data_IF_882460434483
#
_entry.id   IF_882460434483
#
_cell.length_a   1.000
_cell.length_b   1.000
_cell.length_c   1.000
_cell.angle_alpha   90.00
_cell.angle_beta   90.00
_cell.angle_gamma   90.00
#
_symmetry.space_group_name_H-M   'P 1'
#
loop_
_entity.id
_entity.type
_entity.pdbx_description
1 polymer ?
#
# COMPACT_ATOMS: atom_id res chain seq x y z
N UNK A 1 -41.99 -31.05 -3.62
CA UNK A 1 -41.11 -32.20 -4.44
C UNK A 1 -39.72 -33.13 -3.82
N UNK A 2 -39.13 -32.80 -2.80
CA UNK A 2 -38.38 -33.50 -2.14
C UNK A 2 -38.89 -35.01 -1.99
N UNK A 3 -39.87 -34.88 -1.36
CA UNK A 3 -41.14 -36.11 -1.09
C UNK A 3 -41.57 -37.20 -2.14
N UNK A 4 -41.84 -36.19 -3.62
CA UNK A 4 -41.90 -36.92 -4.99
C UNK A 4 -40.95 -37.38 -5.74
N UNK A 5 -39.49 -36.78 -5.41
CA UNK A 5 -38.51 -37.29 -5.75
C UNK A 5 -37.98 -38.69 -5.37
N UNK A 6 -38.28 -38.66 -3.95
CA UNK A 6 -37.58 -40.06 -3.22
C UNK A 6 -38.12 -40.79 -3.16
N UNK A 7 -40.06 -41.00 -3.79
CA UNK A 7 -40.64 -41.58 -4.34
C UNK A 7 -40.77 -42.13 -5.76
N UNK A 8 -40.31 -41.20 -6.55
CA UNK A 8 -40.43 -41.41 -8.02
C UNK A 8 -39.54 -42.71 -8.75
N UNK A 9 -39.95 -43.36 -10.11
CA UNK A 9 -39.34 -43.75 -10.35
C UNK A 9 -37.95 -42.77 -11.36
N UNK A 10 -37.28 -43.55 -12.00
CA UNK A 10 -35.66 -42.45 -13.10
C UNK A 10 -36.36 -41.70 -13.56
N UNK A 11 -37.19 -41.87 -14.33
CA UNK A 11 -38.14 -40.92 -15.81
C UNK A 11 -38.67 -39.42 -15.00
N UNK A 12 -39.51 -40.05 -13.93
CA UNK A 12 -40.27 -38.87 -12.82
C UNK A 12 -39.53 -38.17 -11.97
N UNK A 13 -38.59 -38.85 -11.32
CA UNK A 13 -37.26 -37.97 -11.18
C UNK A 13 -36.82 -36.65 -11.59
N UNK A 14 -36.28 -36.64 -12.63
CA UNK A 14 -36.06 -35.93 -13.56
C UNK A 14 -36.62 -34.67 -13.46
N UNK A 15 -37.83 -34.79 -13.43
CA UNK A 15 -39.01 -33.49 -13.92
C UNK A 15 -39.04 -32.84 -12.57
N UNK A 16 -39.16 -33.73 -11.28
CA UNK A 16 -39.02 -33.46 -10.03
C UNK A 16 -37.86 -32.52 -9.71
N UNK A 17 -36.89 -33.16 -9.56
CA UNK A 17 -35.90 -32.18 -9.81
C UNK A 17 -35.59 -30.91 -10.32
N UNK A 18 -36.15 -31.46 -11.56
CA UNK A 18 -36.10 -29.63 -12.86
C UNK A 18 -37.02 -28.73 -12.09
N UNK A 19 -38.38 -29.56 -11.44
CA UNK A 19 -39.43 -28.36 -10.76
C UNK A 19 -38.61 -27.88 -9.61
N UNK A 20 -38.27 -28.33 -8.73
CA UNK A 20 -37.58 -28.05 -7.29
C UNK A 20 -36.09 -26.95 -8.00
N UNK A 21 -35.72 -27.08 -8.96
CA UNK A 21 -34.57 -26.49 -9.19
C UNK A 21 -35.39 -24.88 -8.91
N UNK A 22 -35.96 -25.11 -10.47
CA UNK A 22 -37.31 -23.69 -10.52
C UNK A 22 -37.43 -23.17 -9.19
N UNK A 23 -37.55 -23.50 -8.27
CA UNK A 23 -38.04 -22.75 -7.29
C UNK A 23 -36.75 -22.88 -5.84
N UNK A 24 -36.03 -23.78 -6.04
CA UNK A 24 -35.07 -23.47 -5.33
C UNK A 24 -34.15 -22.39 -5.62
N UNK A 25 -33.27 -21.98 -6.85
CA UNK A 25 -32.37 -21.00 -7.31
C UNK A 25 -32.76 -19.56 -7.23
N UNK A 26 -34.64 -19.24 -7.02
CA UNK A 26 -35.04 -17.58 -6.58
C UNK A 26 -34.88 -17.41 -5.25
N UNK A 27 -35.30 -18.71 -4.59
CA UNK A 27 -34.97 -18.62 -2.94
C UNK A 27 -33.49 -18.86 -2.62
N UNK A 28 -32.52 -19.26 -3.47
CA UNK A 28 -31.01 -19.55 -2.58
C UNK A 28 -30.52 -17.89 -3.11
N UNK A 29 -30.95 -17.06 -4.30
CA UNK A 29 -31.20 -16.01 -4.97
C UNK A 29 -31.08 -15.01 -3.82
N UNK A 30 -32.48 -14.74 -3.50
CA UNK A 30 -33.20 -13.98 -2.30
C UNK A 30 -32.46 -13.97 -1.07
N UNK A 31 -31.65 -15.64 -0.54
CA UNK A 31 -31.30 -15.63 0.82
C UNK A 31 -29.86 -14.79 0.70
N UNK A 32 -29.16 -14.88 -0.74
CA UNK A 32 -27.57 -13.79 -0.96
C UNK A 32 -28.32 -12.67 -0.84
N UNK A 33 -29.11 -12.15 -1.73
CA UNK A 33 -29.38 -10.64 -1.90
C UNK A 33 -29.94 -10.77 0.15
N UNK A 34 -30.46 -10.85 0.62
CA UNK A 34 -30.74 -10.82 2.56
C UNK A 34 -29.77 -11.23 3.26
N UNK A 35 -28.72 -11.60 2.84
CA UNK A 35 -27.18 -11.70 3.83
C UNK A 35 -27.29 -12.92 4.51
N UNK A 36 -28.37 -13.77 3.83
CA UNK A 36 -28.65 -15.59 4.90
C UNK A 36 -27.90 -16.07 3.99
N UNK A 37 -26.61 -16.01 4.32
CA UNK A 37 -25.32 -16.75 3.44
C UNK A 37 -25.30 -18.88 3.97
N UNK A 38 -26.01 -18.74 5.38
CA UNK A 38 -25.51 -19.93 5.62
C UNK A 38 -27.34 -20.80 5.10
N UNK A 39 -28.65 -20.07 5.06
CA UNK A 39 -29.48 -20.82 4.62
C UNK A 39 -29.53 -20.70 2.68
N UNK A 40 -28.46 -19.90 2.35
CA UNK A 40 -28.41 -19.72 0.82
C UNK A 40 -27.70 -21.86 0.45
N UNK A 41 -26.50 -21.53 1.12
CA UNK A 41 -25.14 -22.53 1.26
C UNK A 41 -26.28 -23.50 1.55
N UNK A 42 -26.83 -24.43 2.39
CA UNK A 42 -27.46 -25.30 2.64
C UNK A 42 -28.69 -25.72 1.67
N UNK A 43 -29.32 -24.61 1.08
CA UNK A 43 -30.28 -25.10 -0.03
C UNK A 43 -29.59 -25.29 -1.37
N UNK A 44 -28.40 -24.77 -1.38
CA UNK A 44 -27.18 -25.20 -2.75
C UNK A 44 -26.87 -26.43 -2.72
N UNK A 45 -26.46 -26.79 -1.82
CA UNK A 45 -26.15 -27.93 -1.35
C UNK A 45 -26.72 -29.06 -1.75
N UNK A 46 -28.03 -28.92 -1.37
CA UNK A 46 -29.06 -30.07 -1.37
C UNK A 46 -29.16 -29.56 -2.79
N UNK A 47 -29.52 -28.57 -3.58
CA UNK A 47 -30.14 -28.45 -4.73
C UNK A 47 -28.97 -29.39 -5.52
N UNK A 48 -27.46 -29.63 -5.67
CA UNK A 48 -26.49 -29.83 -6.24
C UNK A 48 -26.09 -31.58 -5.81
N UNK A 49 -26.56 -31.85 -4.81
CA UNK A 49 -26.97 -33.14 -4.18
C UNK A 49 -27.72 -34.19 -5.07
N UNK A 50 -29.16 -33.00 -5.55
CA UNK A 50 -30.14 -33.75 -6.30
C UNK A 50 -29.54 -33.54 -8.01
N UNK A 51 -29.14 -32.93 -8.26
CA UNK A 51 -28.44 -32.27 -9.49
C UNK A 51 -27.04 -32.01 -9.71
N UNK A 52 -26.28 -32.73 -9.68
CA UNK A 52 -24.59 -33.01 -9.49
C UNK A 52 -24.00 -31.72 -10.60
N UNK A 53 -25.39 -31.66 -11.81
CA UNK A 53 -25.25 -30.84 -13.07
C UNK A 53 -25.68 -29.12 -13.04
N UNK A 54 -26.13 -28.99 -11.74
CA UNK A 54 -26.92 -27.77 -12.02
C UNK A 54 -26.02 -26.80 -11.95
N UNK A 55 -26.00 -25.54 -12.86
CA UNK A 55 -25.00 -24.55 -12.95
C UNK A 55 -25.01 -23.80 -12.30
N UNK A 56 -26.29 -23.39 -12.15
CA UNK A 56 -26.83 -22.78 -10.81
C UNK A 56 -26.29 -22.90 -9.45
N UNK A 57 -26.89 -24.16 -9.24
CA UNK A 57 -26.76 -24.59 -7.40
C UNK A 57 -25.26 -24.84 -7.52
N UNK A 58 -24.27 -25.16 -8.35
CA UNK A 58 -22.83 -24.98 -8.15
C UNK A 58 -22.49 -24.08 -7.76
N UNK A 59 -22.74 -22.38 -8.60
CA UNK A 59 -22.55 -21.15 -8.74
C UNK A 59 -22.78 -20.66 -7.13
N UNK A 60 -23.78 -21.29 -6.72
CA UNK A 60 -24.57 -20.76 -5.43
C UNK A 60 -23.50 -21.56 -4.34
N UNK A 61 -23.37 -22.92 -4.78
CA UNK A 61 -22.25 -23.76 -3.66
C UNK A 61 -21.65 -22.95 -3.21
N UNK A 62 -20.52 -23.00 -4.56
CA UNK A 62 -19.33 -21.95 -4.56
C UNK A 62 -19.31 -20.97 -3.79
N UNK A 63 -19.93 -19.81 -3.89
CA UNK A 63 -19.92 -18.50 -3.72
C UNK A 63 -20.39 -18.21 -1.97
N UNK A 64 -21.38 -19.25 -2.08
CA UNK A 64 -21.80 -18.91 -0.42
C UNK A 64 -20.67 -19.85 0.45
N UNK A 65 -20.34 -20.45 -0.29
CA UNK A 65 -19.19 -21.82 0.63
C UNK A 65 -17.59 -20.67 0.89
N UNK A 66 -17.46 -20.05 -0.14
CA UNK A 66 -16.07 -18.76 0.10
C UNK A 66 -16.99 -17.97 1.07
N UNK A 67 -18.20 -17.38 1.42
CA UNK A 67 -18.55 -16.51 2.08
C UNK A 67 -18.19 -17.02 3.43
N UNK A 68 -18.97 -18.11 3.78
CA UNK A 68 -18.41 -18.51 5.14
C UNK A 68 -17.22 -19.09 5.32
N UNK A 69 -16.43 -19.34 4.48
CA UNK A 69 -15.01 -19.75 4.72
C UNK A 69 -14.99 -20.86 4.63
N UNK A 70 -15.76 -22.12 4.42
CA UNK A 70 -15.96 -22.90 3.92
C UNK A 70 -14.64 -23.46 2.48
N UNK A 71 -13.54 -23.84 2.75
CA UNK A 71 -12.81 -23.76 1.88
C UNK A 71 -12.62 -24.60 1.20
N UNK A 72 -13.18 -25.93 1.68
CA UNK A 72 -12.90 -27.28 1.36
C UNK A 72 -14.04 -27.62 0.52
N UNK A 73 -15.33 -27.25 0.80
CA UNK A 73 -16.05 -27.14 0.07
C UNK A 73 -16.64 -26.63 -0.86
N UNK A 74 -15.74 -24.77 -1.34
CA UNK A 74 -15.43 -24.12 -1.97
C UNK A 74 -14.57 -24.40 -3.28
N UNK A 75 -13.32 -25.84 -3.05
CA UNK A 75 -12.44 -26.28 -3.99
C UNK A 75 -13.61 -27.41 -4.40
N UNK A 76 -13.91 -28.41 -3.66
CA UNK A 76 -14.82 -29.29 -4.05
C UNK A 76 -15.70 -29.05 -5.13
N UNK A 77 -16.57 -27.71 -5.12
CA UNK A 77 -17.84 -27.58 -6.19
C UNK A 77 -17.05 -27.08 -7.15
N UNK A 78 -15.85 -25.94 -7.01
CA UNK A 78 -15.21 -25.69 -7.74
C UNK A 78 -14.26 -26.74 -8.97
N UNK A 79 -13.85 -27.78 -8.47
CA UNK A 79 -13.28 -28.77 -9.22
C UNK A 79 -15.12 -29.78 -9.92
N UNK A 80 -15.69 -29.55 -9.12
CA UNK A 80 -17.18 -30.13 -9.78
C UNK A 80 -17.43 -29.59 -11.06
N UNK A 81 -17.83 -28.14 -11.45
CA UNK A 81 -18.04 -27.36 -12.04
C UNK A 81 -17.35 -27.02 -13.13
N UNK A 82 -16.15 -27.31 -12.80
CA UNK A 82 -14.95 -27.71 -14.09
C UNK A 82 -15.00 -28.84 -14.66
N UNK A 83 -15.81 -29.95 -14.50
CA UNK A 83 -15.61 -30.89 -14.49
C UNK A 83 -16.94 -31.23 -16.05
N UNK A 84 -17.85 -29.87 -15.12
CA UNK A 84 -19.20 -30.22 -15.80
C UNK A 84 -19.43 -29.75 -17.72
N UNK A 85 -18.38 -27.89 -16.79
CA UNK A 85 -18.00 -26.83 -17.34
C UNK A 85 -16.91 -26.63 -17.54
N UNK A 86 -15.98 -27.48 -18.53
CA UNK A 86 -14.59 -26.81 -18.80
C UNK A 86 -14.58 -25.88 -19.20
N UNK A 87 -15.38 -25.23 -20.38
CA UNK A 87 -15.15 -23.89 -20.78
C UNK A 87 -15.92 -22.78 -20.31
N UNK A 88 -16.42 -22.71 -18.99
CA UNK A 88 -17.04 -21.78 -18.62
C UNK A 88 -16.16 -20.89 -17.57
N UNK A 89 -16.30 -19.64 -18.09
CA UNK A 89 -15.10 -18.23 -17.13
C UNK A 89 -15.56 -18.65 -16.12
N UNK A 90 -16.37 -18.65 -15.39
CA UNK A 90 -16.56 -18.46 -13.97
C UNK A 90 -15.75 -19.73 -12.87
N UNK A 91 -16.15 -21.04 -13.58
CA UNK A 91 -15.15 -21.89 -12.70
C UNK A 91 -13.93 -22.11 -12.84
N UNK A 92 -13.63 -21.32 -13.84
CA UNK A 92 -12.16 -21.09 -14.22
C UNK A 92 -11.68 -19.94 -13.37
N UNK A 93 -12.29 -18.95 -13.40
CA UNK A 93 -11.87 -17.81 -12.14
C UNK A 93 -12.01 -18.45 -10.86
N UNK A 94 -12.89 -19.43 -10.57
CA UNK A 94 -12.59 -19.83 -9.04
C UNK A 94 -11.43 -21.07 -9.02
N UNK A 95 -10.96 -21.86 -9.88
CA UNK A 95 -9.76 -22.10 -9.87
C UNK A 95 -8.56 -21.35 -9.30
N UNK A 96 -8.64 -20.68 -9.86
CA UNK A 96 -7.73 -19.44 -9.71
C UNK A 96 -7.15 -19.06 -8.31
N UNK A 97 -8.72 -18.96 -7.76
CA UNK A 97 -8.81 -18.43 -6.56
C UNK A 97 -8.93 -19.20 -5.10
N UNK A 98 -8.43 -20.43 -5.97
CA UNK A 98 -8.13 -21.85 -4.92
C UNK A 98 -6.33 -21.87 -5.00
N UNK A 99 -5.79 -21.69 -5.88
CA UNK A 99 -3.99 -21.59 -6.24
C UNK A 99 -3.86 -20.68 -5.38
N UNK A 100 -4.72 -19.21 -5.36
CA UNK A 100 -4.08 -17.93 -4.52
C UNK A 100 -4.27 -18.28 -3.55
N UNK A 101 -5.51 -19.17 -2.48
CA UNK A 101 -5.74 -19.41 -1.20
C UNK A 101 -4.33 -20.03 -0.73
N UNK A 102 -3.74 -20.57 -2.02
CA UNK A 102 -2.49 -21.82 -1.48
C UNK A 102 -0.67 -20.99 -1.67
N UNK A 103 -1.40 -19.95 -1.78
CA UNK A 103 -0.73 -18.63 -2.18
C UNK A 103 0.60 -19.49 -3.69
N UNK A 104 0.10 -20.04 -4.29
CA UNK A 104 0.26 -20.44 -5.43
C UNK A 104 0.17 -19.22 -6.39
N UNK A 105 0.04 -18.09 -6.28
CA UNK A 105 0.02 -17.21 -7.51
C UNK A 105 0.65 -17.19 -8.66
N UNK A 106 1.89 -17.39 -8.93
CA UNK A 106 2.55 -17.96 -10.15
C UNK A 106 1.66 -18.76 -10.89
N UNK A 107 1.22 -19.95 -10.25
CA UNK A 107 0.54 -20.68 -11.10
C UNK A 107 -0.83 -20.75 -11.29
N UNK A 108 -1.33 -19.53 -10.86
CA UNK A 108 -2.67 -18.93 -10.91
C UNK A 108 -2.26 -18.39 -12.12
N UNK A 109 -1.46 -17.38 -12.20
CA UNK A 109 -1.23 -16.79 -13.21
C UNK A 109 -0.63 -17.55 -14.76
N UNK A 110 0.14 -18.36 -14.40
CA UNK A 110 0.02 -19.40 -15.76
C UNK A 110 -1.34 -20.24 -15.87
N UNK A 111 -1.66 -20.16 -15.12
CA UNK A 111 -3.18 -20.73 -15.48
C UNK A 111 -3.89 -19.99 -15.93
N UNK A 112 -4.10 -18.79 -15.75
CA UNK A 112 -5.20 -17.93 -16.53
C UNK A 112 -4.61 -17.16 -17.65
N UNK A 113 -3.68 -17.28 -18.15
CA UNK A 113 -3.15 -16.66 -19.15
C UNK A 113 -3.71 -17.19 -20.35
N UNK A 114 -3.72 -18.29 -20.77
CA UNK A 114 -4.39 -19.01 -21.83
C UNK A 114 -5.33 -18.71 -21.75
N UNK A 115 -6.63 -18.65 -21.07
CA UNK A 115 -8.05 -18.40 -20.67
C UNK A 115 -8.28 -17.09 -21.16
N UNK A 116 -7.90 -16.42 -20.77
CA UNK A 116 -7.48 -14.75 -20.50
C UNK A 116 -7.05 -14.30 -22.13
N UNK A 117 -6.24 -15.04 -22.76
CA UNK A 117 -5.88 -15.01 -24.58
C UNK A 117 -7.40 -15.16 -25.23
N UNK A 118 -8.09 -16.65 -24.67
CA UNK A 118 -9.24 -17.13 -24.98
C UNK A 118 -10.56 -16.24 -25.06
N UNK A 119 -10.67 -15.73 -23.97
CA UNK A 119 -11.60 -14.98 -23.47
C UNK A 119 -10.90 -12.94 -22.74
N UNK A 120 -10.82 -12.37 -23.55
CA UNK A 120 -9.77 -11.18 -23.42
C UNK A 120 -11.24 -10.19 -23.20
N UNK A 121 -12.45 -10.26 -23.17
CA UNK A 121 -13.36 -9.12 -22.48
C UNK A 121 -14.27 -9.85 -21.45
N UNK A 122 -13.51 -10.55 -20.83
CA UNK A 122 -14.79 -11.21 -19.71
C UNK A 122 -13.99 -10.78 -18.69
N UNK A 123 -14.83 -10.67 -18.34
CA UNK A 123 -14.74 -9.25 -16.20
C UNK A 123 -13.94 -10.57 -15.07
N UNK A 124 -15.00 -11.56 -15.61
CA UNK A 124 -14.48 -12.58 -13.87
C UNK A 124 -12.90 -13.07 -14.07
N UNK A 125 -12.77 -13.41 -15.81
CA UNK A 125 -11.14 -13.93 -16.15
C UNK A 125 -10.58 -12.40 -16.00
N UNK A 126 -10.09 -11.56 -16.11
CA UNK A 126 -9.99 -10.24 -16.04
C UNK A 126 -9.39 -9.74 -14.70
N UNK A 127 -10.94 -9.99 -13.43
CA UNK A 127 -10.64 -9.83 -12.56
C UNK A 127 -9.75 -10.87 -11.45
N UNK A 128 -10.15 -11.94 -11.94
CA UNK A 128 -9.39 -13.34 -11.06
C UNK A 128 -7.49 -13.07 -11.78
N UNK A 129 -7.39 -12.80 -12.72
CA UNK A 129 -5.57 -12.12 -13.45
C UNK A 129 -5.18 -11.14 -12.73
N UNK A 130 -6.42 -10.15 -12.91
CA UNK A 130 -5.86 -8.83 -11.73
C UNK A 130 -5.65 -8.98 -10.57
N UNK A 131 -6.54 -9.30 -9.37
CA UNK A 131 -6.03 -10.10 -8.24
C UNK A 131 -4.96 -11.07 -8.10
N UNK A 132 -4.99 -11.79 -8.57
CA UNK A 132 -3.77 -13.37 -8.84
C UNK A 132 -2.15 -12.12 -9.18
N UNK A 133 -2.35 -11.29 -10.24
CA UNK A 133 -1.07 -10.14 -10.86
C UNK A 133 -0.99 -9.59 -9.32
N UNK A 134 -1.87 -8.90 -8.03
CA UNK A 134 -1.74 -8.13 -7.48
C UNK A 134 -1.29 -9.12 -5.97
N UNK A 135 -1.76 -10.18 -5.61
CA UNK A 135 -0.70 -10.46 -4.83
C UNK A 135 0.45 -11.20 -5.21
N UNK A 136 0.64 -11.81 -6.74
CA UNK A 136 2.06 -11.85 -6.96
C UNK A 136 2.95 -10.82 -7.47
N UNK A 137 3.05 -9.77 -7.09
CA UNK A 137 3.67 -8.35 -7.32
C UNK A 137 3.78 -7.90 -5.73
N UNK A 138 2.83 -8.29 -4.71
CA UNK A 138 3.25 -8.20 -3.50
C UNK A 138 4.37 -9.30 -2.65
N UNK A 139 3.75 -10.51 -3.15
CA UNK A 139 4.98 -11.51 -2.87
C UNK A 139 6.56 -11.20 -3.11
N UNK A 140 6.56 -10.40 -4.87
CA UNK A 140 8.01 -10.09 -5.37
C UNK A 140 8.27 -8.94 -4.40
N UNK A 141 7.72 -7.95 -3.99
CA UNK A 141 7.87 -7.16 -3.43
C UNK A 141 8.44 -7.00 -2.17
N UNK A 142 8.08 -8.35 -1.24
CA UNK A 142 8.72 -8.61 -0.33
C UNK A 142 9.98 -9.32 -0.14
N UNK A 143 10.04 -10.35 -1.82
CA UNK A 143 11.09 -11.10 -1.92
C UNK A 143 12.34 -9.44 -2.37
N UNK A 144 12.17 -8.28 -2.80
CA UNK A 144 12.90 -7.84 -2.62
C UNK A 144 13.13 -7.43 -4.23
N UNK A 145 11.94 -7.72 -5.26
CA UNK A 145 12.44 -8.05 -6.65
C UNK A 145 11.35 -6.80 -7.41
N UNK A 146 11.49 -5.84 -7.12
CA UNK A 146 10.51 -4.96 -7.89
C UNK A 146 10.48 -4.44 -9.29
N UNK A 147 11.44 -5.20 -9.80
CA UNK A 147 11.25 -5.25 -11.61
C UNK A 147 10.48 -6.24 -11.75
N UNK A 148 10.19 -7.44 -11.61
CA UNK A 148 8.76 -8.33 -11.79
C UNK A 148 8.41 -7.88 -10.92
N UNK A 149 7.83 -7.50 -10.03
CA UNK A 149 7.06 -7.06 -9.61
C UNK A 149 5.48 -6.30 -10.30
N UNK A 150 6.79 -5.03 -10.62
CA UNK A 150 6.11 -3.97 -11.61
C UNK A 150 5.90 -4.13 -13.25
N UNK A 151 6.43 -5.66 -13.76
CA UNK A 151 6.10 -6.14 -15.00
C UNK A 151 4.60 -7.35 -14.93
N UNK A 152 4.66 -7.36 -13.71
CA UNK A 152 3.30 -8.24 -13.75
C UNK A 152 1.88 -7.40 -13.16
N UNK A 153 2.47 -6.52 -12.56
CA UNK A 153 1.21 -5.16 -12.71
C UNK A 153 0.76 -5.26 -13.82
N UNK A 154 1.80 -4.26 -14.62
CA UNK A 154 1.93 -3.44 -16.32
C UNK A 154 1.55 -4.77 -17.41
N UNK A 155 1.16 -5.69 -17.42
CA UNK A 155 0.95 -6.85 -17.78
C UNK A 155 -0.72 -6.78 -17.52
N UNK A 156 -0.90 -6.93 -16.27
CA UNK A 156 -2.67 -7.08 -15.94
C UNK A 156 -3.47 -5.32 -15.69
N UNK A 157 -2.17 -4.22 -15.98
CA UNK A 157 -2.99 -3.19 -16.86
C UNK A 157 -3.43 -3.06 -18.26
N UNK A 158 -2.39 -3.77 -18.88
CA UNK A 158 -3.31 -4.00 -20.64
C UNK A 158 -4.05 -4.52 -20.65
N UNK A 159 -4.60 -5.28 -19.67
CA UNK A 159 -6.38 -6.02 -19.39
C UNK A 159 -7.73 -5.65 -18.66
N UNK A 160 -6.97 -4.64 -17.85
CA UNK A 160 -7.55 -3.46 -16.70
C UNK A 160 -7.53 -2.00 -16.35
N UNK A 161 -6.80 -1.34 -18.00
CA UNK A 161 -6.01 0.04 -17.56
C UNK A 161 -6.91 0.94 -16.27
N UNK A 162 -8.18 0.43 -15.95
CA UNK A 162 -8.98 1.27 -14.61
C UNK A 162 -8.61 1.00 -13.73
N UNK A 163 -8.17 -0.47 -13.13
CA UNK A 163 -8.11 -0.78 -12.36
C UNK A 163 -7.35 0.40 -11.37
N UNK A 164 -8.02 0.52 -10.18
CA UNK A 164 -7.56 1.18 -8.75
C UNK A 164 -6.51 0.44 -8.11
N UNK A 165 -6.72 -0.95 -7.63
CA UNK A 165 -6.12 -1.41 -6.71
C UNK A 165 -4.52 -1.85 -7.83
N UNK A 166 -4.89 -2.20 -8.53
CA UNK A 166 -3.46 -2.79 -9.65
C UNK A 166 -2.55 -1.26 -9.62
N UNK A 167 -3.42 -0.32 -9.66
CA UNK A 167 -2.81 1.17 -9.82
C UNK A 167 -1.96 1.62 -8.06
N UNK A 168 -3.26 1.20 -7.32
CA UNK A 168 -2.15 1.34 -5.77
C UNK A 168 -1.04 0.23 -5.19
N UNK A 169 -0.90 -0.82 -5.97
CA UNK A 169 -0.63 -1.77 -5.39
C UNK A 169 1.05 -1.65 -6.13
N UNK A 170 0.99 -1.12 -7.63
CA UNK A 170 2.04 -0.21 -8.24
C UNK A 170 2.58 0.51 -7.90
N UNK A 171 2.12 1.67 -7.15
CA UNK A 171 2.25 2.29 -6.12
C UNK A 171 3.16 2.10 -4.96
N UNK A 172 2.81 1.37 -4.09
CA UNK A 172 3.12 0.52 -3.37
C UNK A 172 4.70 -0.01 -3.20
N UNK A 173 4.98 -1.26 -4.86
CA UNK A 173 6.28 -1.15 -4.80
C UNK A 173 6.91 -0.31 -5.40
N UNK A 174 6.86 0.77 -5.97
CA UNK A 174 7.41 1.87 -6.06
C UNK A 174 8.17 2.74 -4.87
N UNK A 175 7.03 2.22 -3.80
CA UNK A 175 7.77 3.43 -2.32
C UNK A 175 8.37 1.67 -1.77
N UNK A 176 8.37 0.53 -1.56
CA UNK A 176 9.07 -0.15 -1.49
C UNK A 176 10.76 -0.12 -2.13
N UNK A 177 10.71 0.54 -3.20
CA UNK A 177 12.02 0.81 -3.88
C UNK A 177 12.62 1.96 -3.85
N UNK A 178 11.87 3.24 -3.02
CA UNK A 178 12.59 3.87 -2.48
C UNK A 178 11.89 5.08 -4.14
N UNK A 179 10.96 5.43 -4.40
CA UNK A 179 11.21 5.97 -5.70
C UNK A 179 9.51 6.87 -5.33
N UNK A 180 9.64 8.15 -4.43
CA UNK A 180 8.14 8.67 -4.15
C UNK A 180 7.87 9.37 -4.79
N UNK A 181 8.13 9.74 -5.54
CA UNK A 181 7.33 10.28 -6.98
C UNK A 181 6.32 9.14 -7.76
N UNK A 182 7.00 8.38 -8.00
CA UNK A 182 6.29 7.41 -8.86
C UNK A 182 5.02 6.51 -7.80
N UNK A 183 5.43 6.47 -6.79
CA UNK A 183 4.66 6.01 -5.71
C UNK A 183 3.41 7.18 -5.32
N UNK A 184 3.41 8.00 -5.10
CA UNK A 184 2.83 9.04 -4.92
C UNK A 184 1.93 9.25 -6.03
N UNK A 185 2.31 9.28 -7.29
CA UNK A 185 1.64 9.75 -8.59
C UNK A 185 0.55 8.42 -8.90
N UNK A 186 0.98 6.98 -8.74
CA UNK A 186 0.12 5.84 -8.52
C UNK A 186 -1.49 5.78 -7.14
N UNK A 187 -0.40 5.99 -6.01
CA UNK A 187 -1.51 6.35 -4.76
C UNK A 187 -2.28 7.37 -4.89
N UNK A 188 -2.26 8.42 -5.55
CA UNK A 188 -3.16 9.31 -5.05
C UNK A 188 -4.63 9.63 -5.25
N UNK A 189 -4.34 8.78 -6.45
CA UNK A 189 -6.08 8.27 -6.85
C UNK A 189 -6.61 7.23 -6.06
N UNK A 190 -6.14 6.29 -5.24
CA UNK A 190 -6.67 5.52 -4.30
C UNK A 190 -8.03 6.02 -3.48
N UNK A 191 -9.10 5.61 -3.15
CA UNK A 191 -9.99 5.78 -2.18
C UNK A 191 -10.29 4.65 -1.39
N UNK A 192 -9.65 5.63 -0.34
CA UNK A 192 -9.74 4.95 1.19
C UNK A 192 -10.87 4.90 1.66
N UNK A 193 -11.27 3.46 2.94
CA UNK A 193 -12.36 4.03 3.15
C UNK A 193 -12.38 5.25 4.15
N UNK A 194 -13.61 5.64 4.90
CA UNK A 194 -13.84 6.61 5.41
C UNK A 194 -12.73 6.52 6.95
N UNK A 195 -12.56 5.06 7.38
CA UNK A 195 -11.97 5.00 8.53
C UNK A 195 -10.60 5.09 8.35
N UNK A 196 -10.09 4.97 7.25
CA UNK A 196 -8.64 4.84 6.43
C UNK A 196 -8.26 6.11 6.18
N UNK A 197 -9.01 7.02 5.73
CA UNK A 197 -8.85 8.13 5.50
C UNK A 197 -8.09 9.02 5.77
N UNK A 198 -7.41 9.46 6.73
CA UNK A 198 -6.92 10.34 7.60
C UNK A 198 -5.47 9.84 7.79
N UNK A 199 -4.89 8.43 8.02
CA UNK A 199 -3.88 7.62 8.06
C UNK A 199 -3.52 7.49 6.48
N UNK A 200 -4.13 7.56 5.14
CA UNK A 200 -3.71 7.57 3.97
C UNK A 200 -3.63 9.03 3.95
N UNK A 201 -4.17 10.21 3.83
CA UNK A 201 -3.63 11.53 3.86
C UNK A 201 -2.50 11.75 4.42
N UNK A 202 -2.04 11.30 5.52
CA UNK A 202 -0.79 11.53 6.16
C UNK A 202 0.18 10.82 5.17
N UNK A 203 -0.25 9.66 5.08
CA UNK A 203 0.80 8.15 3.98
C UNK A 203 1.33 9.41 2.94
N UNK A 204 0.32 9.87 2.05
CA UNK A 204 0.56 10.77 1.09
C UNK A 204 1.06 11.96 1.13
N UNK A 205 0.79 12.59 2.36
CA UNK A 205 1.71 13.82 2.52
C UNK A 205 3.38 13.48 2.95
N UNK A 206 3.50 11.99 3.82
CA UNK A 206 4.57 11.97 3.77
C UNK A 206 5.67 11.46 2.88
N UNK A 207 4.36 10.73 1.89
CA UNK A 207 5.51 10.35 0.42
C UNK A 207 5.56 12.32 -0.50
N UNK A 208 4.62 12.75 -0.36
CA UNK A 208 4.99 14.20 -0.91
C UNK A 208 5.84 15.01 -0.36
N UNK A 209 6.45 14.69 0.72
CA UNK A 209 7.78 15.27 1.62
C UNK A 209 8.88 14.59 1.12
N UNK A 210 8.79 13.35 0.56
CA UNK A 210 9.88 13.03 0.26
C UNK A 210 10.04 13.58 -1.22
N UNK A 211 9.63 13.49 -2.43
CA UNK A 211 9.82 14.03 -3.54
C UNK A 211 10.17 15.44 -3.54
N UNK A 212 10.37 16.19 -2.19
CA UNK A 212 10.83 17.99 -2.16
C UNK A 212 12.53 17.20 -2.09
N UNK A 213 13.09 17.92 -3.29
CA UNK A 213 14.20 17.67 -3.54
C UNK A 213 15.51 18.94 -3.13
N UNK A 214 14.27 20.35 -3.07
CA UNK A 214 14.95 21.66 -2.21
C UNK A 214 14.17 21.97 -1.19
N UNK A 215 14.81 22.34 -0.33
CA UNK A 215 14.31 23.22 1.13
C UNK A 215 14.72 23.87 1.48
N UNK A 216 13.93 25.70 1.63
CA UNK A 216 14.19 26.27 2.27
C UNK A 216 13.86 26.60 3.55
N UNK A 217 14.78 27.08 4.45
CA UNK A 217 14.34 27.06 6.17
C UNK A 217 14.46 28.32 6.41
N UNK A 218 13.29 29.24 6.91
CA UNK A 218 14.38 30.42 7.79
C UNK A 218 14.01 30.66 9.28
N UNK A 219 14.70 30.69 10.61
CA UNK A 219 14.34 30.23 11.34
C UNK A 219 15.04 31.86 12.29
N UNK A 220 14.21 32.52 13.51
CA UNK A 220 14.21 33.54 13.76
C UNK A 220 13.83 33.17 15.52
N UNK A 221 15.18 33.68 16.13
CA UNK A 221 14.94 33.75 17.96
C UNK A 221 15.06 34.75 18.17
N UNK A 222 14.47 34.97 19.23
CA UNK A 222 15.09 36.22 19.81
C UNK A 222 15.01 36.02 21.65
N UNK A 223 15.98 36.14 21.89
CA UNK A 223 16.52 35.40 23.19
C UNK A 223 16.78 36.77 24.11
N UNK A 224 15.98 36.76 25.81
CA UNK A 224 16.33 37.98 25.98
C UNK A 224 17.15 37.43 27.45
N UNK A 225 17.93 37.83 28.39
CA UNK A 225 18.87 37.19 29.20
C UNK A 225 18.68 37.92 30.80
N UNK A 226 18.08 38.02 31.47
CA UNK A 226 18.38 38.47 33.15
C UNK A 226 18.04 39.86 32.89
N UNK A 227 18.06 40.58 34.29
CA UNK A 227 17.91 41.56 34.65
C UNK A 227 18.72 42.86 33.77
N UNK A 228 19.25 42.63 32.81
CA UNK A 228 20.10 43.79 32.14
C UNK A 228 19.68 43.69 30.77
N UNK A 229 18.59 43.10 30.35
CA UNK A 229 17.61 43.87 28.97
C UNK A 229 18.98 43.38 27.86
N UNK A 230 20.00 42.10 28.17
CA UNK A 230 20.73 41.75 27.08
C UNK A 230 19.34 41.24 26.08
N UNK A 231 19.68 41.41 24.81
CA UNK A 231 18.76 41.00 23.72
C UNK A 231 19.72 40.39 22.86
N UNK A 232 19.64 38.77 22.48
CA UNK A 232 20.32 38.37 21.32
C UNK A 232 19.39 37.25 20.71
N UNK A 233 18.94 38.28 19.26
CA UNK A 233 18.56 37.79 18.18
C UNK A 233 19.54 36.92 17.15
N UNK A 234 18.75 35.70 16.67
CA UNK A 234 19.56 34.72 16.00
C UNK A 234 18.72 34.50 14.95
N UNK A 235 19.60 34.90 13.40
CA UNK A 235 18.58 34.01 12.42
C UNK A 235 19.57 33.18 11.79
N UNK A 236 18.57 32.26 11.11
CA UNK A 236 19.41 30.83 10.71
C UNK A 236 18.59 30.92 8.94
N UNK A 237 19.37 31.21 7.78
CA UNK A 237 18.55 30.59 6.51
C UNK A 237 19.57 29.10 6.20
N UNK A 238 18.68 28.45 5.71
CA UNK A 238 19.00 27.29 5.66
C UNK A 238 18.33 26.60 4.13
N UNK A 239 19.24 26.25 3.20
CA UNK A 239 18.96 25.50 2.11
C UNK A 239 19.56 24.12 2.02
N UNK A 240 18.35 23.34 1.96
CA UNK A 240 18.77 21.90 1.65
C UNK A 240 18.34 21.44 0.39
N UNK A 241 19.13 20.33 -0.29
CA UNK A 241 19.10 19.95 -1.66
C UNK A 241 19.21 18.12 -1.47
N UNK A 242 17.94 17.52 -1.67
CA UNK A 242 18.05 16.24 -1.68
C UNK A 242 18.07 15.27 -2.98
N UNK A 243 19.13 14.52 -2.73
CA UNK A 243 18.99 13.58 -4.05
C UNK A 243 18.83 12.34 -3.43
N UNK A 244 18.83 11.04 -4.51
CA UNK A 244 18.59 9.63 -3.97
C UNK A 244 19.94 9.51 -2.58
N UNK A 245 21.18 9.52 -2.97
CA UNK A 245 22.12 9.19 -1.97
C UNK A 245 22.72 9.91 -1.12
N UNK A 246 22.66 11.34 -0.97
CA UNK A 246 23.29 12.59 -0.33
C UNK A 246 22.33 13.70 -0.46
N UNK A 247 22.23 14.51 0.66
CA UNK A 247 21.97 15.59 1.06
C UNK A 247 22.36 16.37 1.30
N UNK A 248 22.39 17.86 0.48
CA UNK A 248 23.27 19.17 0.76
C UNK A 248 23.12 20.06 1.63
N UNK A 249 23.47 20.72 2.55
CA UNK A 249 22.70 21.77 3.61
C UNK A 249 23.52 22.71 3.40
N UNK A 250 23.39 24.08 3.05
CA UNK A 250 24.25 25.32 3.22
C UNK A 250 23.50 25.87 4.17
N UNK A 251 24.23 26.43 5.20
CA UNK A 251 23.41 27.60 6.59
C UNK A 251 23.92 28.32 6.63
N UNK A 252 23.25 29.72 6.36
CA UNK A 252 24.18 31.20 6.93
C UNK A 252 23.28 31.59 8.36
N UNK A 253 24.04 31.30 9.69
CA UNK A 253 23.67 31.76 10.50
C UNK A 253 24.04 33.40 10.62
N UNK A 254 23.37 34.20 11.70
CA UNK A 254 23.26 35.56 12.27
C UNK A 254 23.40 35.29 13.62
N UNK A 255 24.01 35.86 14.54
CA UNK A 255 23.70 35.98 15.97
C UNK A 255 24.07 37.65 16.74
N UNK A 256 23.28 38.49 16.74
CA UNK A 256 23.32 39.54 17.61
C UNK A 256 23.42 39.94 18.83
N UNK A 257 24.01 41.09 19.32
CA UNK A 257 23.96 40.97 20.89
C UNK A 257 23.91 42.37 21.22
N UNK A 258 22.99 42.87 21.91
CA UNK A 258 22.61 44.57 22.02
C UNK A 258 22.07 44.15 23.79
N UNK A 259 22.86 45.01 24.60
CA UNK A 259 22.29 45.69 25.76
C UNK A 259 22.81 46.59 26.14
N UNK A 260 22.14 47.07 26.56
CA UNK A 260 22.67 48.68 27.51
C UNK A 260 23.20 48.47 28.86
N UNK A 261 24.74 48.69 28.82
CA UNK A 261 25.00 48.59 30.18
C UNK A 261 24.79 49.41 30.96
N UNK A 262 24.47 48.93 32.63
CA UNK A 262 24.11 50.01 33.30
C UNK A 262 25.15 50.78 33.67
N UNK A 263 24.93 51.81 33.83
CA UNK A 263 26.03 53.27 34.09
C UNK A 263 27.10 53.20 35.57
N UNK A 264 26.97 51.65 36.26
CA UNK A 264 27.08 51.07 37.16
C UNK A 264 27.88 50.02 37.24
N UNK A 265 28.45 49.24 36.39
CA UNK A 265 29.57 48.22 36.04
C UNK A 265 31.06 49.14 35.56
N UNK A 266 31.82 48.48 36.80
CA UNK A 266 33.60 48.95 36.04
C UNK A 266 33.78 48.65 34.86
N UNK A 267 34.29 48.91 34.04
CA UNK A 267 34.42 49.16 32.38
C UNK A 267 35.07 47.44 32.14
N UNK A 268 36.03 46.72 33.03
CA UNK A 268 36.21 45.80 32.57
C UNK A 268 35.31 44.65 32.33
N UNK A 269 34.33 44.95 32.75
CA UNK A 269 33.09 43.61 32.43
C UNK A 269 32.01 43.80 31.90
N UNK A 270 32.05 44.73 30.72
CA UNK A 270 31.16 45.22 29.37
C UNK A 270 31.45 44.18 28.44
N UNK A 271 30.05 43.81 28.59
CA UNK A 271 30.29 42.68 27.42
C UNK A 271 30.16 43.09 25.85
N UNK A 272 31.03 42.91 25.15
CA UNK A 272 31.21 43.82 24.08
C UNK A 272 30.24 43.76 22.99
N UNK A 273 29.15 44.43 22.80
CA UNK A 273 28.07 44.19 22.00
C UNK A 273 28.69 43.93 20.59
N UNK A 274 28.03 43.44 19.52
CA UNK A 274 28.27 43.00 18.03
C UNK A 274 27.84 42.00 17.10
N UNK A 275 27.97 41.54 16.32
CA UNK A 275 27.49 40.42 15.31
C UNK A 275 28.28 39.69 14.71
N UNK A 276 27.84 38.79 15.61
CA UNK A 276 28.75 37.19 14.92
C UNK A 276 28.09 37.09 13.55
N UNK A 277 28.53 35.96 12.65
CA UNK A 277 28.29 35.52 11.04
C UNK A 277 28.63 34.25 11.05
N UNK A 278 28.21 32.91 11.00
CA UNK A 278 28.57 32.30 10.62
C UNK A 278 28.11 31.51 9.12
N UNK A 279 28.72 30.45 8.71
CA UNK A 279 28.35 29.44 6.82
C UNK A 279 28.98 28.68 7.26
N UNK A 280 27.61 27.61 7.11
CA UNK A 280 27.82 26.07 7.06
C UNK A 280 27.43 25.60 6.07
N UNK A 281 28.41 24.46 5.48
CA UNK A 281 28.30 23.32 4.79
C UNK A 281 27.70 22.29 5.33
N UNK A 282 26.90 20.93 4.97
CA UNK A 282 26.65 19.92 5.69
C UNK A 282 26.57 18.68 4.46
N UNK A 283 26.84 18.51 4.29
CA UNK A 283 27.03 17.25 3.26
C UNK A 283 26.52 15.38 3.89
N UNK A 284 25.38 14.78 3.70
CA UNK A 284 25.02 13.62 3.94
C UNK A 284 25.24 12.62 2.97
N UNK A 285 26.16 11.28 3.42
CA UNK A 285 25.87 10.12 1.97
C UNK A 285 25.13 9.11 2.92
N UNK A 286 24.28 8.81 2.13
CA UNK A 286 23.17 7.31 2.82
C UNK A 286 24.05 6.11 1.78
N UNK A 287 25.19 5.30 2.54
CA UNK A 287 25.01 4.00 2.00
C UNK A 287 24.09 3.24 1.87
N UNK A 288 23.23 3.07 2.32
CA UNK A 288 21.78 2.30 2.55
C UNK A 288 20.75 2.64 3.68
N UNK A 289 19.96 1.98 3.71
CA UNK A 289 18.63 2.47 4.61
C UNK A 289 19.26 2.68 6.08
N UNK A 290 20.15 1.74 6.14
CA UNK A 290 20.53 1.69 7.76
C UNK A 290 22.05 2.63 8.21
N UNK A 291 22.59 2.87 6.83
CA UNK A 291 24.07 3.49 7.17
C UNK A 291 23.80 4.86 6.35
N UNK A 292 24.03 6.16 7.22
CA UNK A 292 24.97 7.28 6.94
C UNK A 292 26.17 7.89 7.24
N UNK A 293 26.73 8.42 6.76
CA UNK A 293 27.84 9.34 6.94
C UNK A 293 27.57 11.04 6.53
N UNK A 294 27.53 11.74 7.47
CA UNK A 294 27.54 13.30 7.73
C UNK A 294 29.02 14.04 7.43
N UNK A 295 29.02 14.66 6.94
CA UNK A 295 30.54 15.73 7.18
C UNK A 295 29.64 17.14 7.22
N UNK A 296 30.09 17.66 8.25
CA UNK A 296 29.86 18.85 8.27
C UNK A 296 30.92 20.44 8.62
N UNK A 297 31.39 21.28 8.09
CA UNK A 297 32.24 22.16 8.36
C UNK A 297 31.82 23.84 8.19
N UNK A 298 32.18 24.63 8.96
CA UNK A 298 31.39 26.28 9.01
C UNK A 298 32.67 26.88 9.56
N UNK A 299 32.96 28.43 8.54
CA UNK A 299 33.72 29.31 9.45
C UNK A 299 32.92 30.31 10.02
N UNK A 300 33.45 30.56 10.65
CA UNK A 300 32.34 31.74 11.73
C UNK A 300 33.55 33.09 12.21
N UNK A 301 33.13 34.20 12.76
CA UNK A 301 33.34 35.38 13.41
C UNK A 301 32.51 35.88 14.35
N UNK A 302 33.26 35.90 15.39
CA UNK A 302 32.53 36.56 17.01
C UNK A 302 30.83 35.24 17.17
N UNK A 303 30.75 35.30 18.24
CA UNK A 303 29.86 34.08 19.04
C UNK A 303 30.08 32.91 18.66
N UNK A 304 30.67 32.91 17.46
CA UNK A 304 30.45 31.41 17.02
C UNK A 304 32.05 31.00 16.79
N UNK A 305 32.35 29.42 17.10
CA UNK A 305 33.74 28.88 16.75
C UNK A 305 34.21 29.49 15.38
N UNK A 306 35.46 30.16 15.56
CA UNK A 306 36.00 30.46 14.21
C UNK A 306 35.86 29.63 12.97
N UNK A 307 36.18 28.46 13.52
CA UNK A 307 36.52 26.86 12.36
C UNK A 307 35.52 25.98 13.52
N UNK A 308 34.71 25.22 12.42
CA UNK A 308 34.52 23.83 13.24
C UNK A 308 34.23 22.72 12.34
N UNK A 309 34.72 21.57 12.02
CA UNK A 309 34.56 20.69 11.25
C UNK A 309 34.33 18.88 11.73
N UNK A 310 33.34 18.64 11.57
CA UNK A 310 32.99 16.96 12.64
C UNK A 310 32.38 16.42 11.11
N UNK A 311 32.50 15.08 11.95
CA UNK A 311 31.91 13.67 10.93
C UNK A 311 30.99 12.97 11.83
N UNK A 312 30.21 12.33 11.34
CA UNK A 312 29.16 11.62 12.13
C UNK A 312 28.78 10.72 11.49
N UNK A 313 28.71 9.59 12.03
CA UNK A 313 28.53 8.17 11.18
C UNK A 313 27.23 7.52 11.84
N UNK A 314 26.20 7.49 11.07
CA UNK A 314 24.97 7.13 11.85
C UNK A 314 24.46 5.97 11.42
N UNK A 315 23.90 4.93 12.31
CA UNK A 315 23.14 3.39 12.06
C UNK A 315 21.90 3.61 12.67
N UNK A 316 21.20 3.55 11.81
CA UNK A 316 19.57 3.21 11.98
C UNK A 316 19.24 1.92 12.44
N UNK A 317 18.96 1.49 13.72
CA UNK A 317 18.53 0.28 14.17
C UNK A 317 17.20 -0.56 14.11
N UNK A 318 17.05 -1.87 13.37
CA UNK A 318 16.22 -1.78 13.55
C UNK A 318 15.08 -2.37 14.67
N UNK A 319 13.93 -1.30 15.35
CA UNK A 319 13.64 -1.64 15.99
C UNK A 319 13.22 -0.48 17.63
N UNK A 320 12.37 -0.24 17.34
CA UNK A 320 11.30 -0.24 18.83
C UNK A 320 11.79 -0.54 20.02
N UNK A 321 12.06 0.92 20.41
CA UNK A 321 12.44 1.34 21.84
C UNK A 321 11.21 1.98 22.27
#
# INVERSE_FOLDING_TARGET
>A
YLSAIEQSDEDMRIFYVIGYEELAVPYIKKCMEAGATKKAYEEAIKLVSLNPSSDLGLRYAINSSGLLGKYDEFEKYTAQGINYYPEEPFYQAKRATVLERDKRYEASLEFLKPILNKYPSNKEIIGAFSQSSEYRALQLTKAKDPKQALAVLDTALLYDSQNKSLKYTKGVVYEANRQADSAYYYQKFYEPSIMEYRSFQRHLSGLRSMMLKNEIALTYLRARYGEEDIITPVATAEYTRKTQKNTYTGRFNYAGRSGSASDSMEAEEQTPGGVGIQVQGEWTHHFSPKWSTTVNAALATKYFPDITADVAVRHYMKNDW
#
